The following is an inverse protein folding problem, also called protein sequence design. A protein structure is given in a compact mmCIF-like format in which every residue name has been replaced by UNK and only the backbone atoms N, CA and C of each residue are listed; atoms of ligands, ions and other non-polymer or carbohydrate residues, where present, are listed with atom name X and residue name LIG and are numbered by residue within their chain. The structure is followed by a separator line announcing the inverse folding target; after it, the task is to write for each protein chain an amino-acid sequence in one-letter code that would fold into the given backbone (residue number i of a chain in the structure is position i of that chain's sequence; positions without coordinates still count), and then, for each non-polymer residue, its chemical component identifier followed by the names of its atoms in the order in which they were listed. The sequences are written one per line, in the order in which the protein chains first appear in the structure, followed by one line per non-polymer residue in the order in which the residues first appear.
data_IF_265096601580
#
_entry.id   IF_265096601580
#
_cell.length_a   1.000
_cell.length_b   1.000
_cell.length_c   1.000
_cell.angle_alpha   90.00
_cell.angle_beta   90.00
_cell.angle_gamma   90.00
#
_symmetry.space_group_name_H-M   'P 1'
#
loop_
_entity.id
_entity.type
_entity.pdbx_description
1 polymer ?
#
# COMPACT_ATOMS: atom_id res chain seq x y z
N UNK A 1 -12.99 -7.18 -18.15
CA UNK A 1 -12.22 -7.48 -16.77
C UNK A 1 -10.98 -6.98 -17.33
N UNK A 2 -10.49 -5.87 -16.41
CA UNK A 2 -9.13 -5.11 -16.26
C UNK A 2 -8.13 -5.96 -16.45
N UNK A 3 -7.75 -7.34 -15.76
CA UNK A 3 -6.39 -8.24 -16.13
C UNK A 3 -6.21 -8.19 -18.04
N UNK A 4 -7.22 -8.68 -18.71
CA UNK A 4 -7.53 -8.98 -19.74
C UNK A 4 -6.83 -8.00 -20.99
N UNK A 5 -7.12 -6.45 -20.49
CA UNK A 5 -7.14 -5.52 -21.05
C UNK A 5 -5.28 -5.15 -20.86
N UNK A 6 -4.48 -5.25 -19.60
CA UNK A 6 -3.68 -5.01 -18.98
C UNK A 6 -2.56 -6.07 -19.58
N UNK A 7 -2.99 -7.17 -19.98
CA UNK A 7 -2.12 -8.54 -20.78
C UNK A 7 -2.33 -8.12 -22.00
N UNK A 8 -3.05 -7.89 -22.99
CA UNK A 8 -3.37 -7.28 -24.10
C UNK A 8 -2.36 -6.19 -24.12
N UNK A 9 -2.47 -5.15 -23.51
CA UNK A 9 -1.55 -4.19 -23.92
C UNK A 9 -0.13 -4.49 -23.50
N UNK A 10 0.11 -5.22 -22.64
CA UNK A 10 1.58 -5.64 -22.15
C UNK A 10 2.58 -6.27 -23.58
N UNK A 11 1.54 -7.26 -23.84
CA UNK A 11 1.97 -7.81 -25.16
C UNK A 11 2.17 -7.09 -26.42
N UNK A 12 0.84 -6.48 -26.46
CA UNK A 12 1.16 -5.31 -27.25
C UNK A 12 2.42 -4.61 -27.29
N UNK A 13 2.78 -3.49 -26.51
CA UNK A 13 3.92 -2.87 -26.03
C UNK A 13 5.19 -3.72 -26.32
N UNK A 14 5.26 -5.38 -26.03
CA UNK A 14 6.38 -5.93 -26.05
C UNK A 14 6.67 -6.42 -27.81
N UNK A 15 5.54 -6.60 -28.47
CA UNK A 15 6.03 -6.79 -30.41
C UNK A 15 5.96 -5.43 -31.15
N UNK A 16 5.04 -4.21 -30.25
CA UNK A 16 6.17 -2.95 -30.32
C UNK A 16 7.15 -2.50 -30.42
N UNK A 17 7.48 -2.46 -29.05
CA UNK A 17 9.10 -1.75 -28.99
C UNK A 17 9.96 -3.26 -29.79
N UNK A 18 10.07 -4.50 -29.21
CA UNK A 18 11.44 -5.61 -29.36
C UNK A 18 11.13 -5.84 -30.96
N UNK A 19 9.66 -5.99 -31.73
CA UNK A 19 9.49 -6.37 -33.11
C UNK A 19 9.62 -5.54 -34.04
N UNK A 20 9.26 -4.11 -33.85
CA UNK A 20 9.20 -3.23 -34.50
C UNK A 20 10.32 -2.23 -34.85
N UNK A 21 10.41 -1.35 -33.22
CA UNK A 21 11.98 -0.56 -32.78
C UNK A 21 12.99 -0.87 -33.22
N UNK A 22 13.03 -2.33 -32.17
CA UNK A 22 14.64 -2.80 -31.95
C UNK A 22 15.25 -3.98 -32.96
N UNK A 23 14.13 -4.73 -33.64
CA UNK A 23 14.23 -5.78 -34.75
C UNK A 23 14.99 -6.86 -33.90
N UNK A 24 14.89 -7.03 -32.34
CA UNK A 24 15.96 -7.40 -32.11
C UNK A 24 14.80 -8.94 -30.87
N UNK A 25 14.38 -9.70 -31.24
CA UNK A 25 13.69 -10.63 -30.67
C UNK A 25 15.18 -11.61 -29.62
N UNK A 26 16.02 -11.48 -29.70
CA UNK A 26 17.20 -11.54 -28.44
C UNK A 26 16.91 -10.97 -26.90
N UNK A 27 16.41 -9.38 -27.16
CA UNK A 27 16.86 -8.37 -26.34
C UNK A 27 14.81 -8.61 -25.80
N UNK A 28 13.69 -9.63 -26.06
CA UNK A 28 12.93 -9.87 -25.66
C UNK A 28 13.27 -11.21 -24.40
N UNK A 29 13.99 -11.94 -24.68
CA UNK A 29 14.40 -13.33 -23.63
C UNK A 29 15.42 -12.15 -22.80
N UNK A 30 16.30 -11.51 -23.32
CA UNK A 30 16.91 -10.66 -22.19
C UNK A 30 16.18 -9.45 -21.31
N UNK A 31 15.20 -9.34 -21.69
CA UNK A 31 13.98 -8.13 -20.82
C UNK A 31 13.22 -9.25 -19.87
N UNK A 32 12.53 -10.32 -20.31
CA UNK A 32 12.04 -11.32 -19.97
C UNK A 32 12.88 -11.95 -19.01
N UNK A 33 13.98 -12.16 -18.50
CA UNK A 33 15.29 -12.83 -17.82
C UNK A 33 14.24 -13.65 -17.22
N UNK A 34 13.86 -14.25 -18.24
CA UNK A 34 13.50 -16.35 -17.69
C UNK A 34 13.89 -17.02 -16.68
N UNK A 35 15.67 -16.66 -17.34
CA UNK A 35 16.87 -17.87 -17.09
C UNK A 35 17.07 -17.59 -15.41
N UNK A 36 16.57 -16.40 -14.78
CA UNK A 36 16.64 -16.17 -13.28
C UNK A 36 15.96 -16.85 -12.20
N UNK A 37 15.00 -17.58 -13.30
CA UNK A 37 14.54 -18.89 -11.96
C UNK A 37 15.01 -20.05 -12.00
N UNK A 38 16.07 -20.43 -12.96
CA UNK A 38 16.70 -21.49 -12.19
C UNK A 38 18.29 -21.12 -11.67
N UNK A 39 18.65 -19.89 -11.60
CA UNK A 39 19.20 -19.61 -10.45
C UNK A 39 19.48 -19.68 -9.07
N UNK A 40 20.19 -20.31 -7.96
CA UNK A 40 20.23 -20.44 -7.08
C UNK A 40 19.87 -19.37 -6.09
N UNK A 41 20.72 -17.98 -6.17
CA UNK A 41 20.68 -17.09 -6.24
C UNK A 41 19.03 -15.90 -5.74
N UNK A 42 18.49 -16.55 -6.93
CA UNK A 42 17.37 -16.23 -6.86
C UNK A 42 16.22 -16.28 -5.79
N UNK A 43 16.91 -17.69 -4.88
CA UNK A 43 15.59 -18.36 -4.25
C UNK A 43 16.28 -17.76 -2.54
N UNK A 44 17.93 -17.44 -2.94
CA UNK A 44 18.85 -17.23 -1.39
C UNK A 44 19.67 -16.26 -0.99
N UNK A 45 19.49 -15.62 -2.20
CA UNK A 45 20.61 -14.08 -2.54
C UNK A 45 19.56 -12.81 -3.08
N UNK A 46 20.20 -11.36 -2.16
CA UNK A 46 20.01 -10.51 -3.43
C UNK A 46 20.21 -10.79 -5.02
N UNK A 47 19.79 -10.89 -5.87
CA UNK A 47 19.89 -10.85 -7.06
C UNK A 47 20.45 -9.21 -7.74
N UNK A 48 21.40 -9.29 -8.15
CA UNK A 48 22.48 -8.26 -8.42
C UNK A 48 21.32 -8.09 -10.02
N UNK A 49 20.89 -7.09 -10.35
CA UNK A 49 20.21 -6.59 -11.22
C UNK A 49 20.53 -6.63 -12.70
N UNK A 50 20.51 -8.01 -13.21
CA UNK A 50 21.34 -8.37 -14.63
C UNK A 50 19.70 -7.60 -15.29
N UNK A 51 20.31 -6.57 -16.01
CA UNK A 51 19.22 -5.63 -16.36
C UNK A 51 18.18 -6.47 -17.28
N UNK A 52 16.88 -6.49 -16.56
CA UNK A 52 15.51 -7.11 -17.20
C UNK A 52 14.47 -7.28 -15.98
N UNK A 53 13.53 -7.83 -16.39
CA UNK A 53 12.61 -7.76 -15.51
C UNK A 53 12.88 -8.88 -13.78
N UNK A 54 13.19 -7.82 -12.98
CA UNK A 54 13.38 -8.73 -11.76
C UNK A 54 12.17 -9.62 -11.26
N UNK A 55 12.14 -10.54 -10.93
CA UNK A 55 11.41 -11.98 -11.06
C UNK A 55 11.03 -11.92 -9.27
N UNK A 56 12.15 -11.64 -8.65
CA UNK A 56 12.52 -11.67 -6.95
C UNK A 56 11.84 -10.74 -6.62
N UNK A 57 11.00 -9.61 -7.22
CA UNK A 57 10.47 -8.24 -6.13
C UNK A 57 9.17 -9.13 -6.78
N UNK A 58 8.98 -9.21 -7.87
CA UNK A 58 7.46 -10.01 -8.32
C UNK A 58 6.84 -10.56 -7.63
N UNK A 59 7.61 -11.62 -7.23
CA UNK A 59 7.46 -13.12 -6.16
C UNK A 59 6.97 -12.61 -4.81
N UNK A 60 7.89 -11.13 -4.53
CA UNK A 60 7.63 -10.57 -2.91
C UNK A 60 6.76 -10.43 -2.95
N UNK A 61 6.27 -9.36 -4.25
CA UNK A 61 4.87 -8.46 -3.83
C UNK A 61 3.83 -9.39 -4.39
N UNK A 62 3.53 -10.28 -4.62
CA UNK A 62 2.80 -11.73 -4.91
C UNK A 62 2.42 -12.19 -3.66
N UNK A 63 3.50 -12.88 -2.82
CA UNK A 63 3.62 -13.36 -1.62
C UNK A 63 3.06 -12.39 -0.73
N UNK A 64 3.15 -11.18 -0.89
CA UNK A 64 2.34 -9.96 0.23
C UNK A 64 1.70 -10.00 -0.22
N UNK A 65 0.72 -10.15 -1.21
CA UNK A 65 -0.31 -10.02 -1.47
C UNK A 65 -1.39 -10.82 -0.87
N UNK A 66 -0.83 -12.26 -1.40
CA UNK A 66 -1.41 -13.29 -0.64
C UNK A 66 -1.54 -13.46 1.09
N UNK A 67 -0.73 -12.87 1.64
CA UNK A 67 -0.35 -12.95 3.20
C UNK A 67 -1.38 -12.02 3.68
N UNK A 68 -1.76 -10.52 3.27
CA UNK A 68 -2.44 -9.66 3.61
C UNK A 68 -3.90 -10.04 3.06
N UNK A 69 -4.38 -10.48 2.17
CA UNK A 69 -5.94 -11.40 1.82
C UNK A 69 -5.80 -12.41 2.80
N UNK A 70 -4.63 -13.02 3.07
CA UNK A 70 -5.27 -14.07 4.24
C UNK A 70 -5.79 -13.67 5.63
N UNK A 71 -5.16 -12.69 6.21
CA UNK A 71 -5.27 -11.73 6.96
C UNK A 71 -6.62 -11.01 6.79
N UNK A 72 -7.04 -10.61 6.10
CA UNK A 72 -8.32 -9.87 5.85
C UNK A 72 -9.25 -10.74 6.12
N UNK A 73 -9.33 -11.88 5.32
CA UNK A 73 -10.48 -13.23 5.53
C UNK A 73 -10.08 -13.50 7.11
N UNK A 74 -9.23 -13.70 7.85
CA UNK A 74 -9.31 -13.90 8.71
C UNK A 74 -10.17 -12.90 10.29
N UNK A 75 -10.21 -11.63 9.45
CA UNK A 75 -10.90 -11.01 10.42
C UNK A 75 -9.94 -9.41 11.17
N UNK A 76 -8.80 -10.21 10.43
CA UNK A 76 -7.94 -9.25 11.80
C UNK A 76 -8.04 -7.57 12.26
N UNK A 77 -8.21 -7.21 11.04
CA UNK A 77 -8.25 -5.53 10.15
C UNK A 77 -9.70 -5.11 11.13
N UNK A 78 -10.81 -5.83 11.13
CA UNK A 78 -12.12 -5.87 11.84
C UNK A 78 -12.33 -5.89 13.24
N UNK A 79 -11.61 -6.88 13.48
CA UNK A 79 -11.41 -7.36 14.93
C UNK A 79 -10.50 -5.94 16.10
N UNK A 80 -9.48 -5.21 15.11
CA UNK A 80 -8.39 -3.93 15.44
C UNK A 80 -9.39 -2.76 15.48
N UNK A 81 -9.93 -2.63 14.40
CA UNK A 81 -10.64 -1.42 14.72
C UNK A 81 -11.43 -1.21 15.56
N UNK A 82 -12.68 -2.65 15.83
CA UNK A 82 -13.40 -2.54 16.65
C UNK A 82 -12.84 -3.21 18.19
N UNK A 83 -11.99 -2.90 18.51
CA UNK A 83 -10.64 -2.83 19.68
C UNK A 83 -10.73 -1.54 19.28
N UNK A 84 -10.16 -0.89 18.84
CA UNK A 84 -10.02 0.33 19.24
C UNK A 84 -10.75 1.48 18.96
N UNK A 85 -12.04 1.25 18.46
CA UNK A 85 -13.00 1.82 18.70
C UNK A 85 -13.92 2.15 20.21
N UNK A 86 -13.67 0.73 20.31
CA UNK A 86 -14.04 0.34 22.23
C UNK A 86 -13.15 1.11 23.00
N UNK A 87 -11.98 1.33 22.53
CA UNK A 87 -11.17 1.45 23.46
C UNK A 87 -10.81 3.43 23.73
N UNK A 88 -11.57 3.98 22.61
CA UNK A 88 -11.83 5.19 22.36
C UNK A 88 -13.40 5.66 22.83
N UNK A 89 -14.06 4.48 23.33
CA UNK A 89 -15.51 4.86 24.04
C UNK A 89 -16.87 5.46 22.94
N UNK A 90 -16.13 4.72 21.26
CA UNK A 90 -17.07 5.35 20.31
C UNK A 90 -17.36 6.68 19.56
N UNK A 91 -16.60 7.71 20.86
CA UNK A 91 -16.55 8.79 20.38
C UNK A 91 -15.74 9.43 19.28
N UNK A 92 -16.66 10.24 18.47
CA UNK A 92 -16.48 10.44 16.44
C UNK A 92 -15.20 11.41 16.71
N UNK A 93 -14.81 12.13 17.15
CA UNK A 93 -14.00 12.64 17.21
C UNK A 93 -12.21 12.09 17.54
N UNK A 94 -11.92 11.81 18.46
CA UNK A 94 -10.97 10.53 19.18
C UNK A 94 -10.91 9.42 17.90
N UNK A 95 -12.23 9.04 17.80
CA UNK A 95 -12.21 7.84 16.60
C UNK A 95 -11.57 8.31 15.41
N UNK A 96 -11.87 9.26 14.96
CA UNK A 96 -11.27 10.23 13.59
C UNK A 96 -9.56 10.04 13.35
N UNK A 97 -8.97 10.34 14.84
CA UNK A 97 -7.74 10.39 14.74
C UNK A 97 -6.88 9.14 15.00
N UNK A 98 -7.64 8.53 15.81
CA UNK A 98 -7.32 6.74 16.09
C UNK A 98 -7.59 6.03 14.46
N UNK A 99 -8.68 6.23 13.87
CA UNK A 99 -8.55 5.44 12.76
C UNK A 99 -7.75 6.17 11.38
N UNK A 100 -6.93 7.65 11.79
CA UNK A 100 -5.82 8.23 10.67
C UNK A 100 -4.93 7.24 11.20
N UNK A 101 -3.99 7.22 12.66
CA UNK A 101 -2.99 6.94 13.26
C UNK A 101 -3.23 5.10 12.59
N UNK A 102 -3.72 4.65 13.13
CA UNK A 102 -4.39 3.37 12.42
C UNK A 102 -4.08 3.22 11.03
N UNK A 103 -4.55 3.64 10.27
CA UNK A 103 -4.68 3.84 8.90
C UNK A 103 -3.20 3.91 8.38
N UNK A 104 -2.29 5.06 8.78
CA UNK A 104 -0.53 5.08 8.45
C UNK A 104 0.39 4.06 8.78
N UNK A 105 0.23 3.68 10.57
CA UNK A 105 0.53 2.38 10.64
C UNK A 105 0.57 0.78 9.99
N UNK A 106 -0.78 0.69 10.00
CA UNK A 106 -1.07 -0.49 9.18
C UNK A 106 -0.40 -0.32 7.91
N UNK A 107 -0.86 0.50 6.68
CA UNK A 107 -0.17 1.18 5.99
C UNK A 107 1.55 0.80 5.66
N UNK A 108 2.23 0.95 6.38
CA UNK A 108 3.69 0.72 6.05
C UNK A 108 3.56 -0.27 5.98
N UNK A 109 3.11 -1.28 6.64
CA UNK A 109 3.84 -3.17 6.46
C UNK A 109 2.62 -3.48 4.73
N UNK A 110 1.29 -2.83 4.79
CA UNK A 110 0.81 -3.76 4.23
C UNK A 110 -0.24 -2.58 3.06
N UNK A 111 -0.22 -2.99 1.88
CA UNK A 111 -0.57 -1.94 0.95
C UNK A 111 -1.44 -0.97 1.08
N UNK A 112 -1.54 0.25 0.91
CA UNK A 112 -2.30 1.67 1.07
C UNK A 112 -3.45 1.05 0.56
N UNK A 113 -3.96 0.08 -0.37
CA UNK A 113 -5.46 0.50 -1.33
C UNK A 113 -6.15 -0.55 -0.30
N UNK A 114 -5.30 -2.06 -0.13
CA UNK A 114 -6.30 -3.03 0.89
C UNK A 114 -6.49 -2.16 2.09
N UNK A 115 -6.04 -1.49 3.23
CA UNK A 115 -5.77 -0.90 4.05
C UNK A 115 -6.73 0.09 4.09
N UNK A 116 -7.37 0.57 2.96
CA UNK A 116 -8.23 1.85 2.90
C UNK A 116 -9.56 0.98 2.72
N UNK A 117 -9.50 0.21 2.45
CA UNK A 117 -10.51 -0.37 1.22
C UNK A 117 -11.25 -1.39 2.98
N UNK A 118 -10.79 -2.09 3.46
CA UNK A 118 -10.44 -2.36 4.97
C UNK A 118 -11.06 -1.35 5.86
N UNK A 119 -10.74 -0.13 6.48
CA UNK A 119 -10.95 0.56 6.91
C UNK A 119 -12.46 1.61 6.46
N UNK A 120 -12.22 2.13 5.48
CA UNK A 120 -13.43 2.41 4.83
C UNK A 120 -14.92 1.46 4.98
N UNK A 121 -14.83 0.24 5.05
CA UNK A 121 -16.18 -1.01 5.05
C UNK A 121 -16.58 -0.83 6.44
N UNK A 122 -14.98 -0.60 7.53
CA UNK A 122 -15.43 -0.61 8.61
C UNK A 122 -16.03 0.99 9.37
N UNK A 123 -15.56 1.76 8.89
CA UNK A 123 -15.53 3.38 9.49
C UNK A 123 -17.21 3.83 8.45
N UNK A 124 -17.56 3.13 7.34
CA UNK A 124 -19.06 3.05 6.72
C UNK A 124 -19.77 2.05 7.84
N UNK A 125 -19.94 1.10 8.50
CA UNK A 125 -20.50 0.33 9.54
C UNK A 125 -20.76 1.27 10.82
N UNK A 126 -19.93 1.74 11.16
CA UNK A 126 -19.70 2.34 12.56
C UNK A 126 -20.43 3.85 12.34
N UNK A 127 -20.32 4.30 10.95
CA UNK A 127 -20.99 5.67 10.35
C UNK A 127 -22.49 5.09 10.84
N UNK A 128 -23.27 4.47 10.15
CA UNK A 128 -24.12 3.67 10.31
C UNK A 128 -25.03 3.68 12.18
N UNK A 129 -24.20 2.82 12.45
CA UNK A 129 -24.51 2.60 14.04
C UNK A 129 -24.38 3.43 14.82
N UNK A 130 -23.37 4.44 14.76
CA UNK A 130 -23.43 5.99 15.60
C UNK A 130 -23.97 7.04 14.88
N UNK A 131 -24.16 7.02 14.02
CA UNK A 131 -25.47 8.05 12.91
C UNK A 131 -24.65 9.13 12.74
N UNK A 132 -22.93 9.11 12.30
CA UNK A 132 -22.19 10.22 11.81
C UNK A 132 -21.99 9.97 10.34
N UNK A 133 -21.68 11.33 9.57
CA UNK A 133 -21.36 11.11 8.29
C UNK A 133 -19.85 10.21 8.01
N UNK A 134 -19.80 9.55 7.49
CA UNK A 134 -18.32 8.20 7.11
C UNK A 134 -17.71 8.83 6.15
N UNK A 135 -18.18 10.01 5.51
CA UNK A 135 -17.56 10.80 4.79
C UNK A 135 -16.16 11.10 4.92
N UNK A 136 -16.08 12.10 5.50
CA UNK A 136 -14.57 13.10 6.29
C UNK A 136 -13.73 12.14 7.20
N UNK A 137 -13.96 11.03 7.77
CA UNK A 137 -13.50 10.16 8.31
C UNK A 137 -12.56 9.04 7.54
N UNK A 138 -13.50 9.09 6.27
CA UNK A 138 -12.86 7.74 5.05
C UNK A 138 -11.58 8.54 4.25
N UNK A 139 -12.26 10.26 3.87
CA UNK A 139 -11.30 10.69 3.24
C UNK A 139 -10.00 11.10 3.89
N UNK A 140 -9.80 11.43 5.38
CA UNK A 140 -8.91 11.47 6.36
C UNK A 140 -7.51 9.97 6.45
N UNK A 141 -8.54 9.00 6.38
CA UNK A 141 -8.01 7.25 6.75
C UNK A 141 -7.31 7.26 4.94
N UNK A 142 -7.65 7.74 3.67
CA UNK A 142 -7.06 7.79 2.42
C UNK A 142 -5.64 8.65 2.47
N UNK A 143 -6.24 9.63 3.04
CA UNK A 143 -4.60 10.76 3.33
C UNK A 143 -3.82 10.23 3.81
N UNK A 144 -4.40 9.28 5.15
CA UNK A 144 -3.12 8.85 6.09
C UNK A 144 -2.82 7.57 5.71
N UNK A 145 -3.33 6.54 4.96
CA UNK A 145 -3.04 5.59 4.69
C UNK A 145 -1.77 5.38 3.61
N UNK A 146 -2.03 6.54 2.70
CA UNK A 146 -0.96 6.47 1.09
C UNK A 146 -0.06 7.45 2.18
N UNK A 147 0.08 8.24 2.82
CA UNK A 147 1.40 8.77 3.66
C UNK A 147 1.83 7.85 4.11
N UNK A 148 1.33 6.44 4.70
CA UNK A 148 2.15 5.55 5.40
C UNK A 148 2.47 4.50 4.60
N UNK A 149 2.53 4.34 3.36
CA UNK A 149 2.61 3.20 2.55
C UNK A 149 4.05 4.02 1.82
N UNK A 150 4.12 5.03 1.79
CA UNK A 150 5.19 5.98 1.82
C UNK A 150 6.36 6.04 2.53
N UNK A 151 5.90 5.71 3.72
CA UNK A 151 6.93 5.67 4.52
C UNK A 151 8.20 4.55 4.51
N UNK A 152 7.89 3.26 4.20
CA UNK A 152 8.57 2.03 4.10
C UNK A 152 8.62 1.43 2.54
N UNK A 153 9.52 1.07 2.90
CA UNK A 153 9.92 0.06 1.40
C UNK A 153 8.73 -0.98 1.01
N UNK A 154 8.25 -1.63 2.04
CA UNK A 154 7.08 -2.80 2.07
C UNK A 154 5.60 -1.78 1.64
N UNK A 155 5.50 -0.41 2.01
CA UNK A 155 3.96 0.08 2.50
C UNK A 155 3.41 -0.12 0.64
N UNK A 156 4.17 0.52 -0.17
CA UNK A 156 2.93 0.64 -1.59
C UNK A 156 4.25 -0.24 -2.92
N UNK A 157 3.57 -0.94 -4.01
CA UNK A 157 4.75 -1.61 -5.11
C UNK A 157 5.77 -0.81 -5.23
N UNK A 158 5.28 0.43 -5.82
CA UNK A 158 6.78 1.37 -6.67
C UNK A 158 8.20 1.09 -5.07
N UNK A 159 7.94 1.15 -3.82
CA UNK A 159 8.57 1.60 -3.51
C UNK A 159 9.55 0.35 -2.93
N UNK A 160 9.20 -0.70 -3.25
CA UNK A 160 9.77 -2.07 -3.28
C UNK A 160 10.56 -2.44 -4.96
N UNK A 161 10.39 -1.29 -5.87
CA UNK A 161 10.97 -1.46 -6.79
C UNK A 161 11.87 -0.33 -7.06
N UNK A 162 11.79 0.71 -6.41
CA UNK A 162 12.79 1.90 -5.85
C UNK A 162 13.60 1.47 -5.24
N UNK A 163 13.36 0.68 -4.15
CA UNK A 163 14.41 0.00 -3.16
C UNK A 163 15.14 -0.89 -3.72
N UNK A 164 14.74 -2.16 -4.23
CA UNK A 164 15.37 -2.90 -4.92
C UNK A 164 16.27 -2.26 -6.11
N UNK A 165 15.90 -1.59 -6.60
CA UNK A 165 16.73 -1.05 -7.92
C UNK A 165 17.96 -0.30 -7.66
N UNK A 166 17.52 0.51 -6.50
CA UNK A 166 18.71 1.55 -5.63
C UNK A 166 19.67 0.30 -5.02
N UNK A 167 19.20 -0.78 -4.53
CA UNK A 167 19.97 -1.24 -3.09
C UNK A 167 19.89 -1.07 -2.06
N UNK A 168 18.30 -0.24 -1.59
CA UNK A 168 18.20 0.13 -0.46
C UNK A 168 17.27 -0.39 0.91
N UNK A 169 17.99 -0.66 1.65
CA UNK A 169 17.59 -1.48 2.67
C UNK A 169 15.72 -0.82 3.51
N UNK A 170 15.25 -1.70 3.82
CA UNK A 170 14.49 -1.65 4.98
C UNK A 170 13.97 -0.49 5.81
N UNK A 171 15.60 -0.12 6.57
CA UNK A 171 16.05 1.38 7.30
C UNK A 171 16.43 2.26 6.39
N UNK A 172 16.81 2.49 5.16
CA UNK A 172 17.12 3.68 5.07
C UNK A 172 16.24 4.10 4.78
N UNK A 173 14.80 3.71 3.93
CA UNK A 173 13.73 3.75 3.96
C UNK A 173 13.24 4.76 4.92
N UNK A 174 13.31 3.88 5.81
CA UNK A 174 12.41 4.39 7.15
C UNK A 174 13.19 5.64 7.88
N UNK A 175 14.27 5.87 7.67
CA UNK A 175 14.94 6.63 8.17
C UNK A 175 15.23 7.96 7.15
N UNK A 176 14.62 7.63 6.56
CA UNK A 176 15.16 9.06 5.08
C UNK A 176 13.42 9.42 4.79
N UNK A 177 12.90 8.46 4.44
CA UNK A 177 11.26 8.89 3.66
C UNK A 177 10.14 8.85 5.15
N UNK A 178 10.65 8.14 6.24
CA UNK A 178 9.69 7.74 7.14
C UNK A 178 9.74 9.00 8.21
N UNK A 179 10.76 9.42 7.95
CA UNK A 179 11.16 11.10 9.14
C UNK A 179 10.14 11.74 8.47
N UNK A 180 10.20 12.29 6.63
CA UNK A 180 9.32 13.44 6.00
C UNK A 180 7.78 12.83 6.20
N UNK A 181 7.29 11.74 6.15
CA UNK A 181 6.06 11.04 6.41
C UNK A 181 5.88 11.34 7.70
N UNK A 182 6.68 11.03 8.81
CA UNK A 182 5.72 11.42 10.04
C UNK A 182 5.35 12.91 10.48
N UNK A 183 6.46 14.00 10.01
CA UNK A 183 6.30 15.02 9.86
C UNK A 183 4.70 15.49 9.09
N UNK A 184 4.82 15.18 7.62
CA UNK A 184 3.64 14.87 7.23
C UNK A 184 1.94 14.72 7.98
N UNK A 185 2.35 13.56 8.47
CA UNK A 185 1.16 12.83 8.84
C UNK A 185 1.04 13.45 10.32
N UNK A 186 1.79 14.19 10.93
CA UNK A 186 1.25 15.00 12.00
C UNK A 186 0.18 15.94 11.43
N UNK A 187 0.70 16.60 10.42
CA UNK A 187 0.67 17.83 9.52
C UNK A 187 -0.90 17.56 8.99
N UNK A 188 -1.09 16.23 8.93
CA UNK A 188 -2.37 16.40 8.27
C UNK A 188 -3.57 15.20 9.19
N UNK A 189 -3.01 15.20 10.05
CA UNK A 189 -3.59 14.67 11.77
C UNK A 189 -4.26 15.75 11.95
N UNK A 190 -3.36 17.09 12.42
CA UNK A 190 -3.95 18.40 13.02
C UNK A 190 -4.73 18.93 12.05
N UNK A 191 -4.74 18.95 10.45
CA UNK A 191 -5.11 19.70 9.03
C UNK A 191 -7.05 19.12 9.32
N UNK A 192 -6.70 17.87 9.38
CA UNK A 192 -8.18 17.21 9.20
C UNK A 192 -9.06 17.54 11.15
N UNK A 193 -8.46 16.98 11.82
CA UNK A 193 -8.38 17.09 13.65
C UNK A 193 -9.43 18.97 13.43
N UNK A 194 -8.74 20.18 12.44
CA UNK A 194 -9.35 20.90 13.20
C UNK A 194 -10.83 21.48 11.69
N UNK A 195 -10.55 20.38 10.68
CA UNK A 195 -11.75 20.66 9.79
C UNK A 195 -12.60 20.22 10.20
N UNK A 196 -12.52 18.67 10.36
CA UNK A 196 -13.96 17.68 10.66
C UNK A 196 -14.24 18.02 12.32
N UNK A 197 -13.54 17.99 13.33
CA UNK A 197 -14.06 18.00 14.71
C UNK A 197 -15.42 18.98 14.62
N UNK A 198 -15.78 19.68 14.09
CA UNK A 198 -16.84 20.46 14.40
C UNK A 198 -18.03 20.22 13.61
N UNK A 199 -18.03 19.39 12.06
CA UNK A 199 -18.54 18.71 11.58
C UNK A 199 -19.34 16.81 12.05
N UNK A 200 -17.72 16.65 12.93
CA UNK A 200 -18.30 15.22 13.77
C UNK A 200 -18.78 15.53 15.16
N UNK A 201 -18.90 16.67 15.66
CA UNK A 201 -19.37 17.21 17.57
C UNK A 201 -20.58 17.59 17.07
N UNK A 202 -20.90 17.93 16.38
CA UNK A 202 -22.56 17.87 15.70
C UNK A 202 -23.17 17.12 15.54
N UNK A 203 -23.04 15.84 15.38
CA UNK A 203 -23.57 14.19 15.53
C UNK A 203 -23.15 13.27 16.42
N UNK A 204 -22.30 14.06 17.52
CA UNK A 204 -22.35 13.27 19.17
C UNK A 204 -23.88 14.35 19.82
#
# INVERSE_FOLDING_TARGET
PRQWVTLGCGALMLVLVFGICMHDGGAIWDTLNLSAFGQSTFWYGASESSGGINWSTIVFIAGMMVMVEGMGHVGIFRWLCLKLAKAVHYRTVPLLVCFMVMAAVLSMFIDSITVILFLAAVTAELGRTLRFDPVPMILAEIFCANLGGSATMCGDPPNIIIGTSLGLTFFDFLTNTGVIVLICLVATVVYFYFCFRRILRESE
#
